data_IF_727599527942
#
_entry.id   IF_727599527942
#
_cell.length_a   1.000
_cell.length_b   1.000
_cell.length_c   1.000
_cell.angle_alpha   90.00
_cell.angle_beta   90.00
_cell.angle_gamma   90.00
#
_symmetry.space_group_name_H-M   'P 1'
#
loop_
_entity.id
_entity.type
_entity.pdbx_description
1 polymer ?
#
# COMPACT_ATOMS: atom_id res chain seq x y z
N UNK A 1 8.56 23.57 6.65
CA UNK A 1 7.48 23.35 5.22
C UNK A 1 7.80 22.19 5.69
N UNK A 2 6.40 21.32 5.56
CA UNK A 2 5.63 19.87 5.89
C UNK A 2 5.64 19.11 4.63
N UNK A 3 6.98 18.89 4.60
CA UNK A 3 7.57 17.81 3.17
C UNK A 3 6.37 16.12 3.44
N UNK A 4 6.05 15.77 4.59
CA UNK A 4 5.56 14.80 5.04
C UNK A 4 4.01 15.16 4.41
N UNK A 5 3.32 15.68 4.59
CA UNK A 5 2.12 15.88 4.21
C UNK A 5 1.86 16.05 2.82
N UNK A 6 2.44 16.89 2.04
CA UNK A 6 2.59 16.35 0.40
C UNK A 6 2.30 15.11 -0.08
N UNK A 7 3.25 14.45 0.48
CA UNK A 7 3.63 12.86 -0.07
C UNK A 7 2.18 12.26 0.33
N UNK A 8 1.65 12.12 1.39
CA UNK A 8 0.71 11.10 1.38
C UNK A 8 -1.00 11.99 0.95
N UNK A 9 -0.75 13.11 0.26
CA UNK A 9 -2.00 13.65 -0.55
C UNK A 9 -1.57 13.44 -2.42
N UNK A 10 -0.42 13.76 -2.58
CA UNK A 10 0.11 12.84 -3.80
C UNK A 10 -0.22 11.47 -4.02
N UNK A 11 0.18 10.42 -3.00
CA UNK A 11 0.10 8.98 -2.94
C UNK A 11 -1.69 8.61 -2.95
N UNK A 12 -2.68 9.55 -2.52
CA UNK A 12 -4.17 9.01 -2.66
C UNK A 12 -4.87 9.69 -3.86
N UNK A 13 -4.06 10.70 -4.37
CA UNK A 13 -4.62 11.18 -5.34
C UNK A 13 -4.17 10.25 -6.69
N UNK A 14 -3.22 9.51 -6.74
CA UNK A 14 -2.39 8.88 -7.52
C UNK A 14 -3.57 7.18 -7.65
N UNK A 15 -3.95 7.34 -6.12
CA UNK A 15 -4.83 5.88 -5.91
C UNK A 15 -6.24 6.17 -6.54
N UNK A 16 -6.79 7.41 -6.42
CA UNK A 16 -8.22 7.99 -7.57
C UNK A 16 -7.93 7.71 -9.08
N UNK A 17 -6.84 8.24 -9.28
CA UNK A 17 -6.58 8.55 -10.76
C UNK A 17 -7.10 6.86 -11.21
N UNK A 18 -5.70 5.95 -10.77
CA UNK A 18 -5.44 4.38 -10.85
C UNK A 18 -6.88 4.14 -10.95
N UNK A 19 -8.39 3.95 -9.80
CA UNK A 19 -9.22 3.75 -9.89
C UNK A 19 -10.12 4.12 -10.77
N UNK A 20 -10.23 5.25 -11.27
CA UNK A 20 -10.96 5.86 -12.00
C UNK A 20 -10.79 5.01 -13.78
N UNK A 21 -9.34 5.27 -13.71
CA UNK A 21 -8.83 4.39 -14.91
C UNK A 21 -9.46 2.96 -14.89
N UNK A 22 -9.23 2.32 -14.12
CA UNK A 22 -9.59 0.97 -14.03
C UNK A 22 -11.27 0.68 -13.83
N UNK A 23 -11.68 1.72 -13.06
CA UNK A 23 -13.34 1.70 -13.84
C UNK A 23 -13.74 2.08 -15.30
N UNK A 24 -12.60 3.05 -15.63
CA UNK A 24 -12.92 3.20 -17.57
C UNK A 24 -12.61 2.00 -18.47
N UNK A 25 -12.03 0.94 -18.12
CA UNK A 25 -11.60 -0.11 -18.21
C UNK A 25 -13.03 -1.12 -17.70
N UNK A 26 -14.18 -1.11 -17.36
CA UNK A 26 -15.17 -1.65 -16.72
C UNK A 26 -14.30 -2.90 -15.34
N UNK A 27 -13.65 -2.76 -15.10
CA UNK A 27 -12.69 -3.50 -13.77
C UNK A 27 -13.33 -3.43 -12.76
N UNK A 28 -14.43 -4.08 -12.53
CA UNK A 28 -15.07 -3.86 -10.80
C UNK A 28 -14.40 -4.54 -9.77
N UNK A 29 -13.34 -3.21 -8.92
CA UNK A 29 -12.60 -3.33 -8.11
C UNK A 29 -13.46 -4.06 -7.41
N UNK A 30 -14.39 -3.47 -6.72
CA UNK A 30 -15.24 -4.78 -5.43
C UNK A 30 -15.30 -5.78 -5.15
N UNK A 31 -16.02 -6.22 -6.68
CA UNK A 31 -16.13 -7.57 -6.68
C UNK A 31 -14.94 -8.31 -6.87
N UNK A 32 -13.59 -8.08 -7.39
CA UNK A 32 -12.26 -8.17 -7.50
C UNK A 32 -11.66 -8.63 -5.88
N UNK A 33 -11.75 -7.81 -5.51
CA UNK A 33 -11.01 -7.75 -4.15
C UNK A 33 -11.62 -8.19 -3.22
N UNK A 34 -13.61 -8.42 -3.53
CA UNK A 34 -14.16 -9.53 -2.46
C UNK A 34 -14.42 -10.89 -2.81
N UNK A 35 -13.52 -10.91 -3.98
CA UNK A 35 -13.44 -12.46 -4.73
C UNK A 35 -12.56 -13.34 -3.34
N UNK A 36 -13.20 -14.78 -3.13
CA UNK A 36 -12.66 -15.71 -2.07
C UNK A 36 -11.20 -15.79 -2.30
N UNK A 37 -10.58 -16.16 -3.91
CA UNK A 37 -9.50 -15.87 -4.41
C UNK A 37 -8.52 -14.44 -3.76
N UNK A 38 -8.77 -13.64 -4.26
CA UNK A 38 -7.74 -12.75 -4.24
C UNK A 38 -8.16 -12.24 -2.92
N UNK A 39 -8.59 -12.21 -1.78
CA UNK A 39 -9.30 -12.09 -0.19
C UNK A 39 -7.92 -13.29 0.30
N UNK A 40 -8.22 -14.30 -0.16
CA UNK A 40 -7.04 -15.72 0.14
C UNK A 40 -5.95 -15.10 0.29
N UNK A 41 -5.14 -14.47 -1.35
CA UNK A 41 -4.01 -14.30 -1.76
C UNK A 41 -3.50 -13.08 -0.99
N UNK A 42 -4.25 -12.15 -0.94
CA UNK A 42 -4.08 -10.58 0.11
C UNK A 42 -3.56 -11.01 1.31
N UNK A 43 -4.43 -11.97 2.05
CA UNK A 43 -4.23 -12.60 2.89
C UNK A 43 -2.97 -13.31 3.51
N UNK A 44 -2.34 -14.18 3.04
CA UNK A 44 -1.66 -14.68 2.62
C UNK A 44 0.07 -13.35 2.24
N UNK A 45 -0.05 -12.62 1.22
CA UNK A 45 0.87 -11.93 1.42
C UNK A 45 0.92 -11.07 2.24
N UNK A 46 -0.11 -10.35 3.35
CA UNK A 46 -0.25 -9.68 4.41
C UNK A 46 0.48 -10.03 5.30
N UNK A 47 0.55 -12.12 5.64
CA UNK A 47 0.62 -12.75 6.63
C UNK A 47 2.24 -12.31 6.25
N UNK A 48 2.76 -12.09 4.93
CA UNK A 48 4.40 -12.16 4.59
C UNK A 48 4.45 -11.04 5.18
N UNK A 49 4.31 -9.71 4.81
CA UNK A 49 4.04 -8.59 5.18
C UNK A 49 4.27 -8.19 6.52
N UNK A 50 3.91 -8.49 7.18
CA UNK A 50 3.90 -9.17 8.16
C UNK A 50 5.26 -9.42 9.00
N UNK A 51 5.26 -10.74 8.31
CA UNK A 51 6.56 -11.51 9.04
C UNK A 51 8.08 -10.51 9.00
N UNK A 52 8.00 -9.70 7.51
CA UNK A 52 9.04 -9.29 7.24
C UNK A 52 9.11 -7.52 7.66
N UNK A 53 8.05 -7.24 7.78
CA UNK A 53 7.86 -5.95 8.72
C UNK A 53 8.85 -5.31 9.70
N UNK A 54 8.78 -6.65 10.44
CA UNK A 54 9.64 -6.74 11.74
C UNK A 54 11.44 -6.33 11.11
N UNK A 55 11.59 -7.49 10.45
CA UNK A 55 12.79 -7.36 10.10
C UNK A 55 13.23 -5.96 9.11
N UNK A 56 12.56 -5.43 8.38
CA UNK A 56 12.52 -4.33 7.55
C UNK A 56 12.94 -3.49 8.69
N UNK A 57 11.48 -3.18 9.80
CA UNK A 57 11.56 -2.24 10.90
C UNK A 57 12.75 -2.08 11.29
N UNK A 58 13.45 -2.94 11.85
CA UNK A 58 14.66 -3.14 12.16
C UNK A 58 15.98 -3.47 11.86
N UNK A 59 15.51 -2.97 10.28
CA UNK A 59 17.08 -2.20 9.66
C UNK A 59 16.41 -0.97 8.75
N UNK A 60 15.70 -0.39 9.05
CA UNK A 60 15.03 0.90 8.97
C UNK A 60 15.16 1.99 10.09
N UNK A 61 14.87 1.33 11.51
CA UNK A 61 15.25 2.39 12.64
C UNK A 61 16.44 2.96 13.11
N UNK A 62 17.57 2.17 12.45
CA UNK A 62 18.64 2.59 12.50
C UNK A 62 19.55 3.44 11.67
N UNK A 63 18.91 3.52 10.54
CA UNK A 63 18.95 4.28 9.24
C UNK A 63 18.70 5.82 9.54
N UNK A 64 17.07 5.78 9.70
CA UNK A 64 16.29 6.92 10.13
C UNK A 64 16.92 7.75 11.61
N UNK A 65 17.22 6.86 12.38
CA UNK A 65 17.91 7.85 13.94
C UNK A 65 19.55 8.36 13.47
N UNK A 66 19.97 7.55 12.32
CA UNK A 66 21.50 8.61 12.00
C UNK A 66 20.96 9.91 11.08
N UNK A 67 20.14 9.92 10.62
CA UNK A 67 19.57 10.79 9.61
C UNK A 67 18.50 11.97 10.81
N UNK A 68 18.80 12.32 11.99
CA UNK A 68 18.32 13.29 12.74
C UNK A 68 19.16 13.41 13.50
#
# INVERSE_FOLDING_TARGET
MNKQRGGFIKLLLIIIVAAIILGYYRVDIKNIVGSDLVQRNLNYLWGIAREWGGWIWAKLVPVIDNLR
#
